data_IF_172330977533
#
_entry.id   IF_172330977533
#
_cell.length_a   1.000
_cell.length_b   1.000
_cell.length_c   1.000
_cell.angle_alpha   90.00
_cell.angle_beta   90.00
_cell.angle_gamma   90.00
#
_symmetry.space_group_name_H-M   'P 1'
#
loop_
_entity.id
_entity.type
_entity.pdbx_description
1 polymer ?
#
# COMPACT_ATOMS: atom_id res chain seq x y z
N UNK A 1 10.97 0.00 26.14
CA UNK A 1 11.57 -0.58 24.12
C UNK A 1 10.14 -0.22 23.15
N UNK A 2 11.21 0.55 22.56
CA UNK A 2 10.03 0.57 20.99
C UNK A 2 10.32 -0.91 20.80
N UNK A 3 9.07 -1.05 19.57
CA UNK A 3 8.85 -2.37 18.80
C UNK A 3 10.28 -2.73 18.09
N UNK A 4 10.96 -1.79 17.56
CA UNK A 4 12.20 -1.95 16.78
C UNK A 4 13.09 -2.07 17.35
N UNK A 5 13.74 -1.92 18.73
CA UNK A 5 14.41 -2.20 19.74
C UNK A 5 14.60 -3.93 20.01
N UNK A 6 12.96 -4.08 20.47
CA UNK A 6 12.86 -5.20 20.97
C UNK A 6 12.88 -6.28 19.74
N UNK A 7 12.87 -6.38 18.35
CA UNK A 7 12.95 -7.32 17.42
C UNK A 7 14.36 -7.40 17.16
N UNK A 8 14.95 -6.14 16.99
CA UNK A 8 16.76 -6.22 17.24
C UNK A 8 17.13 -6.98 18.47
N UNK A 9 16.86 -6.87 19.73
CA UNK A 9 17.26 -7.57 20.39
C UNK A 9 17.10 -9.22 20.72
N UNK A 10 15.48 -9.35 19.94
CA UNK A 10 15.23 -11.08 19.62
C UNK A 10 16.27 -10.80 18.82
N UNK A 11 16.67 -10.61 17.57
CA UNK A 11 17.19 -11.18 16.66
C UNK A 11 18.48 -11.45 16.56
N UNK A 12 19.29 -10.40 17.93
CA UNK A 12 20.41 -11.08 18.39
C UNK A 12 20.35 -11.84 19.13
N UNK A 13 19.92 -12.36 20.23
CA UNK A 13 19.33 -13.22 21.00
C UNK A 13 19.16 -14.51 20.04
N UNK A 14 18.47 -14.75 18.94
CA UNK A 14 17.76 -16.08 18.74
C UNK A 14 18.10 -15.78 16.81
N UNK A 15 19.99 -16.13 17.00
CA UNK A 15 19.87 -15.99 15.36
C UNK A 15 19.79 -16.91 14.05
N UNK A 16 19.11 -17.98 15.17
CA UNK A 16 18.92 -18.93 13.91
C UNK A 16 17.33 -18.77 13.54
N UNK A 17 16.27 -17.85 14.03
CA UNK A 17 15.11 -17.54 13.72
C UNK A 17 15.08 -16.20 12.96
N UNK A 18 14.47 -16.02 12.07
CA UNK A 18 13.78 -14.81 10.86
C UNK A 18 13.12 -14.39 12.17
N UNK A 19 14.08 -12.72 11.64
CA UNK A 19 12.53 -11.68 12.50
C UNK A 19 11.98 -10.65 11.70
N UNK A 20 10.90 -10.38 11.44
CA UNK A 20 10.44 -9.33 10.60
C UNK A 20 9.77 -8.50 11.28
N UNK A 21 10.06 -7.20 11.19
CA UNK A 21 9.12 -5.81 11.42
C UNK A 21 8.47 -5.63 10.52
N UNK A 22 7.29 -5.76 10.51
CA UNK A 22 6.52 -5.26 9.93
C UNK A 22 5.58 -3.62 9.83
N UNK A 23 5.69 -3.28 9.20
CA UNK A 23 5.36 -1.55 8.87
C UNK A 23 4.03 -1.41 8.18
N UNK A 24 2.73 -1.27 8.51
CA UNK A 24 1.85 -0.69 7.76
C UNK A 24 1.93 0.78 7.55
N UNK A 25 1.63 1.09 6.73
CA UNK A 25 1.36 2.53 5.63
C UNK A 25 2.07 3.71 6.34
N UNK A 26 3.61 3.11 5.48
CA UNK A 26 4.72 3.53 5.98
C UNK A 26 4.69 5.52 5.54
N UNK A 27 4.00 5.78 4.42
CA UNK A 27 4.04 6.95 4.43
C UNK A 27 3.05 8.18 5.44
N UNK A 28 2.40 7.49 6.26
CA UNK A 28 1.59 7.85 7.16
C UNK A 28 1.86 8.68 7.88
N UNK A 29 3.82 8.25 8.34
CA UNK A 29 4.19 8.81 9.18
C UNK A 29 5.72 9.54 8.45
N UNK A 30 6.12 10.65 9.26
CA UNK A 30 7.56 11.68 8.73
C UNK A 30 8.59 10.53 9.46
N UNK A 31 8.82 9.31 8.59
CA UNK A 31 9.57 8.36 9.11
C UNK A 31 11.19 8.70 9.20
N UNK A 32 11.30 9.52 8.81
CA UNK A 32 12.70 10.77 9.19
C UNK A 32 12.76 11.04 10.45
N UNK A 33 11.55 11.51 10.62
CA UNK A 33 11.39 12.02 12.33
C UNK A 33 11.24 10.59 13.14
N UNK A 34 10.60 9.66 12.86
CA UNK A 34 10.38 8.42 13.83
C UNK A 34 11.20 7.29 14.25
N UNK A 35 12.40 7.05 12.69
CA UNK A 35 13.22 6.66 12.97
C UNK A 35 14.58 6.87 13.65
N UNK A 36 15.01 8.39 13.24
CA UNK A 36 16.22 9.74 13.71
C UNK A 36 17.14 8.58 12.84
N UNK A 37 18.60 8.37 13.77
CA UNK A 37 19.60 8.05 13.62
C UNK A 37 19.54 6.32 13.06
N UNK A 38 18.53 5.62 13.18
CA UNK A 38 18.32 4.33 13.22
C UNK A 38 17.98 4.08 12.14
N UNK A 39 17.60 4.92 11.12
CA UNK A 39 17.29 5.43 8.98
C UNK A 39 18.53 4.78 8.94
N UNK A 40 19.96 5.35 9.00
CA UNK A 40 21.44 5.01 8.63
C UNK A 40 21.24 3.37 8.51
N UNK A 41 20.45 2.34 9.76
CA UNK A 41 21.21 1.17 9.49
C UNK A 41 20.60 0.38 8.58
N UNK A 42 19.45 1.25 7.87
CA UNK A 42 18.95 0.43 6.91
C UNK A 42 19.84 0.17 5.21
N UNK A 43 20.96 0.84 5.09
CA UNK A 43 21.68 1.39 4.67
C UNK A 43 22.50 -0.11 4.25
N UNK A 44 22.73 -0.83 3.29
CA UNK A 44 22.79 -2.02 3.11
C UNK A 44 24.98 -1.52 2.77
N UNK A 45 25.43 -0.81 2.96
CA UNK A 45 26.56 -0.46 3.25
C UNK A 45 27.44 -0.09 4.88
N UNK A 46 26.39 -0.05 5.28
CA UNK A 46 26.63 -0.08 6.41
C UNK A 46 27.94 -0.63 7.30
N UNK A 47 28.27 -2.25 6.89
CA UNK A 47 29.45 -3.20 7.17
C UNK A 47 30.88 -2.16 6.98
N UNK A 48 30.91 -1.42 6.34
CA UNK A 48 32.08 -0.74 5.83
C UNK A 48 32.30 0.70 6.52
N UNK A 49 31.15 0.85 7.20
CA UNK A 49 31.22 2.33 8.09
C UNK A 49 31.67 1.92 9.61
N UNK A 50 32.67 2.53 10.12
CA UNK A 50 33.05 2.54 11.60
C UNK A 50 32.27 3.45 12.50
N UNK A 51 30.93 3.50 12.49
CA UNK A 51 29.62 4.39 13.08
C UNK A 51 28.90 3.40 13.51
N UNK A 52 28.63 3.38 14.83
CA UNK A 52 27.55 2.63 15.70
C UNK A 52 26.21 3.77 15.87
N UNK A 53 25.49 3.19 16.07
CA UNK A 53 24.06 3.70 15.72
C UNK A 53 23.25 3.40 17.49
N UNK A 54 22.87 4.22 18.26
CA UNK A 54 22.28 4.06 19.26
C UNK A 54 20.55 4.02 19.07
N UNK A 55 20.38 3.20 19.48
CA UNK A 55 18.76 2.54 19.15
C UNK A 55 17.98 2.97 20.37
N UNK A 56 18.58 2.87 21.50
CA UNK A 56 18.01 3.17 23.08
C UNK A 56 19.08 3.69 24.33
N UNK A 57 18.71 4.18 25.34
CA UNK A 57 20.03 4.30 25.70
C UNK A 57 21.15 3.26 26.03
N UNK A 58 20.59 2.14 25.99
CA UNK A 58 21.02 0.66 26.37
C UNK A 58 21.40 -0.09 25.10
N UNK A 59 20.95 0.46 24.31
CA UNK A 59 21.16 -0.56 22.94
C UNK A 59 21.81 0.42 21.62
N UNK A 60 23.04 -0.11 21.74
CA UNK A 60 23.74 0.56 20.38
C UNK A 60 24.51 -0.43 19.60
N UNK A 61 24.48 -0.54 17.52
CA UNK A 61 24.35 -1.38 16.89
C UNK A 61 25.32 -0.58 15.93
N UNK A 62 26.40 -1.42 15.13
CA UNK A 62 27.02 -0.61 13.68
C UNK A 62 25.83 -1.11 13.02
N UNK A 63 25.50 -2.26 13.13
CA UNK A 63 24.51 -3.08 11.51
C UNK A 63 23.63 -3.72 12.25
N UNK A 64 22.50 -3.87 11.70
CA UNK A 64 21.06 -4.82 11.68
C UNK A 64 21.38 -6.31 11.81
N UNK A 65 21.40 -6.82 12.41
CA UNK A 65 21.33 -8.45 12.17
C UNK A 65 20.70 -9.12 11.25
N UNK A 66 21.15 -10.40 10.56
CA UNK A 66 21.66 -11.04 9.22
C UNK A 66 20.13 -11.38 8.98
N UNK A 67 19.68 -11.70 9.94
CA UNK A 67 18.34 -12.51 10.70
C UNK A 67 16.96 -11.49 10.37
N UNK A 68 17.62 -10.14 10.51
CA UNK A 68 16.55 -9.35 10.96
C UNK A 68 15.52 -8.71 9.71
N UNK A 69 14.34 -8.50 9.15
CA UNK A 69 14.10 -8.28 7.88
C UNK A 69 12.87 -7.21 8.30
N UNK A 70 12.72 -5.98 7.55
CA UNK A 70 11.64 -5.11 7.15
C UNK A 70 10.76 -5.04 6.39
N UNK A 71 9.67 -5.55 6.43
CA UNK A 71 8.56 -5.22 5.12
C UNK A 71 7.50 -4.30 5.49
N UNK A 72 7.26 -3.67 5.12
CA UNK A 72 6.49 -1.90 4.21
C UNK A 72 5.66 -1.81 3.64
N UNK A 73 4.75 -1.68 4.28
CA UNK A 73 2.81 -1.64 3.08
C UNK A 73 3.13 0.17 2.92
N UNK A 74 2.90 0.74 1.71
CA UNK A 74 2.23 1.87 1.72
C UNK A 74 1.28 1.82 0.77
N UNK A 75 0.05 2.53 1.20
CA UNK A 75 -0.86 3.02 -0.12
C UNK A 75 -0.55 4.24 -1.08
N UNK A 76 -0.58 3.85 -2.13
CA UNK A 76 -0.24 4.17 -3.49
C UNK A 76 -1.16 5.29 -4.14
N UNK A 77 -2.49 4.90 -3.81
CA UNK A 77 -3.56 6.01 -3.93
C UNK A 77 -3.48 7.33 -2.75
N UNK A 78 -3.30 7.33 -1.79
CA UNK A 78 -2.96 8.57 -0.85
C UNK A 78 -1.73 9.04 -1.49
N UNK A 79 -2.51 10.52 -1.71
CA UNK A 79 -1.76 11.52 -2.18
C UNK A 79 -1.28 12.92 -0.99
N UNK A 80 -2.10 12.65 -0.49
CA UNK A 80 -2.02 13.61 0.98
C UNK A 80 -1.15 13.86 1.88
N UNK A 81 -0.18 12.01 1.50
CA UNK A 81 0.66 12.10 3.04
C UNK A 81 2.10 12.22 2.39
N UNK A 82 2.76 11.99 3.36
CA UNK A 82 4.04 12.59 3.19
C UNK A 82 5.07 11.47 2.24
N UNK A 83 5.75 12.64 1.29
CA UNK A 83 6.56 11.89 0.09
C UNK A 83 7.37 10.98 0.71
N UNK A 84 7.47 10.00 0.36
CA UNK A 84 8.39 8.73 0.65
C UNK A 84 9.89 9.98 0.24
N UNK A 85 10.80 10.50 0.86
CA UNK A 85 11.89 10.72 0.79
C UNK A 85 13.11 10.37 -0.51
N UNK A 86 13.61 10.39 -1.35
CA UNK A 86 14.86 10.07 -2.14
C UNK A 86 15.64 9.33 -1.31
N UNK A 87 16.23 9.30 -0.15
CA UNK A 87 16.88 9.00 0.58
C UNK A 87 16.37 7.39 1.31
N UNK A 88 15.12 7.48 1.76
CA UNK A 88 14.15 5.85 2.05
C UNK A 88 13.89 5.06 0.95
N UNK A 89 13.82 5.91 -0.31
CA UNK A 89 13.27 5.08 -1.68
C UNK A 89 14.30 4.03 -1.79
N UNK A 90 15.89 4.59 -1.82
CA UNK A 90 17.29 3.54 -2.23
C UNK A 90 17.70 2.74 -0.15
N UNK A 91 16.62 2.72 0.37
CA UNK A 91 16.98 1.46 1.17
C UNK A 91 15.83 0.18 1.42
N UNK A 92 15.12 0.81 0.68
CA UNK A 92 14.44 -0.02 0.35
C UNK A 92 13.99 -1.10 -1.20
N UNK A 93 13.68 -2.26 -1.29
CA UNK A 93 13.30 -2.69 -2.55
C UNK A 93 11.38 -2.48 -2.40
N UNK A 94 11.24 -2.43 -3.27
CA UNK A 94 10.35 -1.53 -4.26
C UNK A 94 9.60 -2.45 -5.12
N UNK A 95 8.35 -3.33 -4.33
CA UNK A 95 7.42 -4.02 -4.75
C UNK A 95 5.88 -3.66 -5.09
N UNK A 96 5.59 -3.56 -6.71
CA UNK A 96 4.31 -3.05 -6.88
C UNK A 96 3.59 -4.04 -6.62
N UNK A 97 2.24 -4.12 -5.76
CA UNK A 97 1.34 -5.06 -5.82
C UNK A 97 0.06 -4.59 -6.19
N UNK A 98 -0.15 -5.03 -7.78
CA UNK A 98 -1.10 -4.75 -8.54
C UNK A 98 -2.85 -5.82 -7.55
N UNK A 99 -3.94 -4.90 -7.98
CA UNK A 99 -4.96 -5.43 -7.88
C UNK A 99 -4.97 -6.87 -9.02
N UNK A 100 -5.91 -8.29 -8.22
CA UNK A 100 -5.77 -9.27 -9.17
C UNK A 100 -6.84 -9.99 -8.69
N UNK A 101 -7.87 -11.09 -9.85
CA UNK A 101 -8.42 -11.56 -9.78
C UNK A 101 -7.72 -12.74 -7.84
N UNK A 102 -8.50 -12.92 -7.29
CA UNK A 102 -8.60 -14.21 -6.36
C UNK A 102 -9.60 -15.70 -6.33
N UNK A 103 -9.42 -16.17 -6.33
CA UNK A 103 -9.94 -17.43 -6.30
C UNK A 103 -10.71 -18.25 -4.73
N UNK A 104 -11.66 -16.79 -4.62
CA UNK A 104 -12.76 -17.03 -3.47
C UNK A 104 -14.20 -17.45 -4.38
N UNK A 105 -15.26 -18.24 -3.08
CA UNK A 105 -16.56 -18.35 -4.00
C UNK A 105 -17.32 -17.12 -3.88
N UNK A 106 -17.02 -16.29 -2.70
CA UNK A 106 -17.62 -14.94 -2.86
C UNK A 106 -17.12 -13.63 -3.27
N UNK A 107 -16.32 -13.62 -4.21
CA UNK A 107 -15.75 -12.91 -4.91
C UNK A 107 -16.38 -12.58 -6.49
N UNK A 108 -16.56 -11.25 -6.57
CA UNK A 108 -17.17 -10.72 -7.48
C UNK A 108 -16.36 -10.42 -8.87
N UNK A 109 -16.43 -11.55 -9.37
CA UNK A 109 -14.95 -11.62 -10.65
C UNK A 109 -15.75 -11.00 -11.96
N UNK A 110 -16.93 -10.79 -12.22
CA UNK A 110 -17.42 -9.92 -13.35
C UNK A 110 -17.46 -8.81 -13.12
N UNK A 111 -18.08 -8.21 -11.63
CA UNK A 111 -17.60 -6.57 -11.43
C UNK A 111 -16.01 -6.28 -11.65
N UNK A 112 -15.48 -6.53 -10.67
CA UNK A 112 -14.01 -6.60 -10.84
C UNK A 112 -13.50 -6.64 -11.66
N UNK A 113 -13.84 -7.89 -12.64
CA UNK A 113 -12.88 -7.39 -14.30
C UNK A 113 -13.53 -6.51 -15.13
N UNK A 114 -14.60 -6.16 -14.93
CA UNK A 114 -15.21 -5.18 -15.82
C UNK A 114 -14.46 -3.53 -15.40
N UNK A 115 -14.61 -3.44 -13.77
CA UNK A 115 -13.78 -2.12 -13.12
C UNK A 115 -12.43 -2.69 -14.01
N UNK A 116 -11.50 -3.65 -14.15
CA UNK A 116 -9.62 -3.46 -14.28
C UNK A 116 -9.84 -3.44 -15.73
N UNK A 117 -10.81 -3.91 -16.55
CA UNK A 117 -10.68 -3.52 -18.26
C UNK A 117 -10.64 -1.69 -18.46
N UNK A 118 -12.09 -1.03 -17.61
CA UNK A 118 -12.09 0.25 -17.69
C UNK A 118 -10.59 1.00 -17.63
N UNK A 119 -10.22 0.66 -16.89
CA UNK A 119 -8.60 1.24 -15.78
C UNK A 119 -7.42 0.71 -16.93
N UNK A 120 -7.60 -0.14 -17.54
CA UNK A 120 -6.24 -0.93 -18.38
C UNK A 120 -6.70 0.24 -19.37
N UNK A 121 -7.81 0.42 -20.35
CA UNK A 121 -7.89 0.81 -21.07
C UNK A 121 -7.97 2.42 -21.69
N UNK A 122 -7.98 3.12 -20.13
CA UNK A 122 -8.70 4.42 -19.85
C UNK A 122 -7.53 5.48 -19.18
N UNK A 123 -6.66 4.91 -18.25
CA UNK A 123 -6.13 4.96 -16.80
C UNK A 123 -4.68 5.07 -17.63
N UNK A 124 -3.81 6.45 -17.16
CA UNK A 124 -2.75 6.61 -17.03
C UNK A 124 -1.74 5.57 -16.40
N UNK A 125 -0.73 5.89 -16.98
CA UNK A 125 0.24 5.22 -15.26
C UNK A 125 0.57 5.42 -14.11
N UNK A 126 -0.02 6.48 -13.70
CA UNK A 126 -0.28 6.62 -12.71
C UNK A 126 -1.59 6.69 -11.91
N UNK A 127 -2.24 6.86 -12.76
CA UNK A 127 -4.00 6.44 -12.74
C UNK A 127 -4.17 5.30 -12.15
N UNK A 128 -3.62 4.27 -13.03
CA UNK A 128 -3.64 2.30 -12.64
C UNK A 128 -3.44 2.42 -11.18
N UNK A 129 -2.60 3.48 -10.29
CA UNK A 129 -2.35 3.06 -8.78
C UNK A 129 -3.97 3.40 -8.34
N UNK A 130 -4.67 3.63 -8.58
CA UNK A 130 -5.75 3.86 -8.06
C UNK A 130 -7.08 2.93 -8.64
N UNK A 131 -6.44 2.09 -9.10
CA UNK A 131 -7.66 0.83 -9.76
C UNK A 131 -8.09 0.32 -8.28
N UNK A 132 -9.43 -0.27 -7.42
CA UNK A 132 -10.10 -1.00 -6.94
C UNK A 132 -9.41 -2.02 -6.62
N UNK A 133 -8.70 -2.28 -5.57
CA UNK A 133 -8.59 -3.63 -5.01
C UNK A 133 -9.54 -4.51 -4.94
N UNK A 134 -8.94 -6.13 -5.17
CA UNK A 134 -9.99 -7.05 -5.22
C UNK A 134 -10.97 -7.14 -3.43
N UNK A 135 -10.72 -6.10 -2.84
CA UNK A 135 -11.24 -6.45 -1.04
C UNK A 135 -12.72 -5.90 -1.65
N UNK A 136 -12.93 -4.59 -2.37
CA UNK A 136 -14.43 -4.13 -2.84
C UNK A 136 -14.89 -5.18 -3.29
N UNK A 137 -14.48 -6.45 -4.01
CA UNK A 137 -15.53 -7.19 -4.75
C UNK A 137 -15.68 -8.83 -4.21
N UNK A 138 -15.67 -8.56 -3.02
CA UNK A 138 -16.26 -9.24 -2.15
C UNK A 138 -17.28 -9.29 -0.77
N UNK A 139 -18.21 -10.26 -1.13
CA UNK A 139 -19.42 -9.80 -0.69
C UNK A 139 -20.08 -11.30 -0.66
N UNK A 140 -20.64 -11.45 0.74
CA UNK A 140 -21.60 -12.90 0.69
C UNK A 140 -23.21 -12.79 -0.15
N UNK A 141 -23.56 -11.76 -0.70
CA UNK A 141 -24.72 -12.10 -1.82
C UNK A 141 -24.57 -10.77 -2.73
N UNK A 142 -25.66 -10.88 -4.10
CA UNK A 142 -25.43 -9.68 -4.53
C UNK A 142 -26.39 -8.39 -4.09
N UNK A 143 -27.06 -8.54 -3.04
CA UNK A 143 -27.42 -7.43 -2.79
C UNK A 143 -26.23 -7.03 -1.87
N UNK A 144 -25.36 -7.31 -1.15
CA UNK A 144 -24.27 -6.60 -0.32
C UNK A 144 -23.12 -6.05 -1.42
N UNK A 145 -22.82 -6.94 -2.76
CA UNK A 145 -22.27 -6.28 -3.96
C UNK A 145 -22.72 -4.99 -4.24
N UNK A 146 -24.08 -5.31 -4.52
CA UNK A 146 -24.62 -4.14 -5.30
C UNK A 146 -24.81 -2.49 -4.27
N UNK A 147 -24.68 -3.14 -2.74
CA UNK A 147 -24.14 -1.93 -1.83
C UNK A 147 -22.99 -1.21 -1.62
N UNK A 148 -22.05 -2.43 -1.75
CA UNK A 148 -20.50 -2.08 -1.72
C UNK A 148 -20.32 -0.90 -2.85
N UNK A 149 -21.13 -1.21 -4.15
CA UNK A 149 -20.45 -0.99 -5.63
C UNK A 149 -21.24 0.84 -5.18
N UNK A 150 -22.31 0.86 -4.60
CA UNK A 150 -23.45 2.23 -4.66
C UNK A 150 -22.30 3.13 -3.57
N UNK A 151 -22.03 2.43 -2.60
CA UNK A 151 -21.53 2.87 -0.80
C UNK A 151 -20.21 2.79 -1.12
N UNK A 152 -19.37 2.44 -1.61
CA UNK A 152 -17.75 2.28 -1.84
C UNK A 152 -17.21 2.57 -3.05
N UNK A 153 -17.48 1.90 -4.23
CA UNK A 153 -16.74 1.94 -5.16
C UNK A 153 -17.08 3.19 -6.23
N UNK A 154 -18.79 2.85 -5.79
CA UNK A 154 -19.44 4.42 -6.69
C UNK A 154 -18.91 6.30 -6.45
N UNK A 155 -19.08 6.24 -5.10
CA UNK A 155 -18.53 7.62 -4.86
C UNK A 155 -16.88 7.52 -4.98
N UNK A 156 -16.14 6.67 -4.74
CA UNK A 156 -14.82 6.90 -4.74
C UNK A 156 -14.23 6.76 -6.32
N UNK A 157 -14.79 6.34 -7.28
CA UNK A 157 -14.48 6.65 -8.98
C UNK A 157 -14.98 8.40 -9.18
N UNK A 158 -16.02 8.36 -8.18
CA UNK A 158 -16.86 9.92 -8.90
C UNK A 158 -15.57 11.21 -8.27
N UNK A 159 -15.04 10.71 -6.66
CA UNK A 159 -14.00 11.53 -6.48
C UNK A 159 -12.74 11.77 -7.45
N UNK A 160 -12.64 10.35 -7.71
CA UNK A 160 -11.35 10.62 -8.98
C UNK A 160 -11.12 11.60 -10.13
N UNK A 161 -13.09 11.63 -10.35
CA UNK A 161 -13.98 12.46 -11.96
C UNK A 161 -13.82 13.94 -11.58
N UNK A 162 -13.73 13.75 -10.30
CA UNK A 162 -14.35 15.47 -10.06
C UNK A 162 -12.82 15.71 -9.67
N UNK A 163 -11.66 15.23 -9.49
CA UNK A 163 -9.89 15.56 -8.98
C UNK A 163 -9.80 15.39 -10.78
N UNK A 164 -10.15 15.31 -11.89
CA UNK A 164 -9.65 15.63 -13.35
C UNK A 164 -8.61 14.50 -13.52
N UNK A 165 -9.33 12.97 -12.68
CA UNK A 165 -8.46 11.41 -13.10
C UNK A 165 -9.54 10.77 -13.80
N UNK A 166 -8.78 9.95 -14.70
CA UNK A 166 -9.83 9.08 -15.52
C UNK A 166 -10.44 9.29 -16.29
N UNK A 167 -10.82 10.95 -16.70
CA UNK A 167 -11.70 11.53 -17.72
C UNK A 167 -11.87 10.82 -18.95
N UNK A 168 -10.94 10.08 -19.20
CA UNK A 168 -11.12 9.20 -20.62
C UNK A 168 -12.18 8.08 -20.29
N UNK A 169 -12.13 7.91 -18.99
CA UNK A 169 -13.34 6.49 -18.87
C UNK A 169 -14.46 6.66 -18.35
N UNK A 170 -14.94 8.38 -17.84
CA UNK A 170 -16.65 8.83 -17.88
C UNK A 170 -17.58 8.11 -18.26
N UNK A 171 -17.29 8.03 -19.69
CA UNK A 171 -18.55 7.07 -20.46
C UNK A 171 -18.89 5.44 -20.14
N UNK A 172 -17.65 5.08 -19.61
CA UNK A 172 -17.57 3.19 -19.55
C UNK A 172 -17.87 3.50 -17.90
N UNK A 173 -17.61 4.07 -17.47
CA UNK A 173 -17.77 4.10 -15.81
C UNK A 173 -19.44 4.58 -15.70
N UNK A 174 -20.02 5.27 -16.31
CA UNK A 174 -21.46 5.83 -16.25
C UNK A 174 -22.24 4.78 -16.49
N UNK A 175 -21.56 3.83 -17.65
CA UNK A 175 -22.65 2.71 -18.40
C UNK A 175 -22.41 2.08 -17.37
N UNK A 176 -21.26 1.40 -16.58
CA UNK A 176 -21.47 0.67 -15.45
C UNK A 176 -22.14 0.29 -14.48
N UNK A 177 -22.43 1.88 -14.11
CA UNK A 177 -23.09 2.27 -12.80
C UNK A 177 -24.11 2.52 -13.53
N UNK A 178 -24.95 2.69 -14.45
CA UNK A 178 -26.47 2.41 -15.07
C UNK A 178 -27.08 1.21 -14.80
N UNK A 179 -26.15 0.26 -15.78
CA UNK A 179 -26.54 -0.77 -15.69
C UNK A 179 -26.17 -1.61 -13.85
N UNK A 180 -25.09 -1.35 -13.34
CA UNK A 180 -25.01 -2.45 -12.27
C UNK A 180 -26.19 -2.13 -11.24
N UNK A 181 -26.29 -0.25 -10.89
CA UNK A 181 -26.94 -0.12 -9.97
C UNK A 181 -27.96 0.98 -9.91
N UNK A 182 -27.87 1.53 -11.49
CA UNK A 182 -29.16 2.08 -12.26
C UNK A 182 -28.97 3.78 -11.24
N UNK A 183 -27.44 4.03 -11.25
CA UNK A 183 -26.93 5.28 -10.63
C UNK A 183 -26.39 6.15 -11.93
N UNK A 184 -26.94 6.88 -12.74
CA UNK A 184 -26.01 7.72 -13.39
C UNK A 184 -24.43 8.65 -12.47
N UNK A 185 -23.63 8.70 -13.71
CA UNK A 185 -22.24 9.83 -12.67
C UNK A 185 -22.46 10.97 -12.58
N UNK A 186 -23.59 11.26 -13.55
CA UNK A 186 -23.78 13.09 -13.73
C UNK A 186 -25.26 12.86 -13.45
N UNK A 187 -25.74 13.82 -12.25
CA UNK A 187 -26.89 14.73 -11.89
C UNK A 187 -26.83 15.70 -12.45
#
# INVERSE_FOLDING_TARGET
MGNLAEAVLYSKENPGEKVVLIIDEINRANLSNVLGPVFYLFEHKMKNADVSIQITPELEIKELPSNFYVIATMNTADRSLAVVDFALRRRFAWYTVKPKPISASNFYKNDFNKIAEIFDWHATSNELNLQPGQGYFLADSDKEMVNRIRYEIFPLIREYLQEGLLTSAIEEFNSYFMDRINQPLFE
#
